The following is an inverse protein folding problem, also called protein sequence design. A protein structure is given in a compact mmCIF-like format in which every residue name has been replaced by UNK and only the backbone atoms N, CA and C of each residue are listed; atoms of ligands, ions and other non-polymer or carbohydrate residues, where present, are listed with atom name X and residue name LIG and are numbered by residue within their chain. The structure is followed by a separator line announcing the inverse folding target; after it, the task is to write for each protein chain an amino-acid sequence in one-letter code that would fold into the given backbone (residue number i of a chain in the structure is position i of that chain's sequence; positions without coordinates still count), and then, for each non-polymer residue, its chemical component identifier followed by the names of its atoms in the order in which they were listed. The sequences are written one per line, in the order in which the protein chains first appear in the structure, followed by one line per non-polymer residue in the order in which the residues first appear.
data_IF_497803758043
#
_entry.id   IF_497803758043
#
_cell.length_a   1.000
_cell.length_b   1.000
_cell.length_c   1.000
_cell.angle_alpha   90.00
_cell.angle_beta   90.00
_cell.angle_gamma   90.00
#
_symmetry.space_group_name_H-M   'P 1'
#
loop_
_entity.id
_entity.type
_entity.pdbx_description
1 polymer ?
#
# COMPACT_ATOMS: atom_id res chain seq x y z
N UNK A 1 0.88 -13.10 18.81
CA UNK A 1 0.29 -12.48 17.95
C UNK A 1 1.53 -12.49 16.97
N UNK A 2 0.98 -12.31 15.36
CA UNK A 2 2.16 -12.62 14.72
C UNK A 2 1.98 -10.68 14.28
N UNK A 3 3.41 -10.20 14.50
CA UNK A 3 3.66 -9.16 14.48
C UNK A 3 3.64 -9.14 12.24
N UNK A 4 3.22 -8.17 11.80
CA UNK A 4 3.37 -7.91 10.27
C UNK A 4 4.31 -6.73 10.20
N UNK A 5 5.53 -7.90 9.89
CA UNK A 5 6.91 -6.80 9.12
C UNK A 5 7.02 -5.81 7.60
N UNK A 6 6.93 -4.87 7.94
CA UNK A 6 6.77 -4.17 6.63
C UNK A 6 7.98 -3.57 6.49
N UNK A 7 8.39 -3.49 5.41
CA UNK A 7 9.77 -2.78 5.16
C UNK A 7 9.35 -1.58 3.83
N UNK A 8 10.15 -0.61 4.17
CA UNK A 8 10.20 0.18 3.28
C UNK A 8 11.39 0.58 1.90
N UNK A 9 11.29 0.57 1.22
CA UNK A 9 12.16 0.30 0.23
C UNK A 9 12.09 1.44 -0.83
N UNK A 10 12.81 2.78 -0.67
CA UNK A 10 12.84 3.86 -1.62
C UNK A 10 13.67 3.68 -2.91
N UNK A 11 13.60 4.78 -3.94
CA UNK A 11 13.56 4.84 -5.28
C UNK A 11 13.64 3.70 -5.98
N UNK A 12 12.36 2.64 -5.97
CA UNK A 12 12.08 1.65 -6.46
C UNK A 12 11.37 1.97 -7.95
N UNK A 13 11.93 0.95 -8.71
CA UNK A 13 11.70 1.13 -10.03
C UNK A 13 10.52 1.13 -10.63
N UNK A 14 9.98 -0.21 -9.34
CA UNK A 14 8.61 -0.06 -9.84
C UNK A 14 7.72 0.75 -9.11
N UNK A 15 8.04 1.40 -8.60
CA UNK A 15 7.25 2.62 -8.21
C UNK A 15 7.25 3.58 -8.85
N UNK A 16 8.54 3.68 -9.40
CA UNK A 16 8.84 4.80 -10.26
C UNK A 16 7.83 4.34 -11.53
N UNK A 17 7.70 3.46 -12.27
CA UNK A 17 6.53 3.14 -13.10
C UNK A 17 5.54 3.31 -12.71
N UNK A 18 5.06 2.86 -11.81
CA UNK A 18 3.51 3.51 -11.03
C UNK A 18 3.32 4.27 -10.72
N UNK A 19 4.44 5.83 -10.51
CA UNK A 19 4.13 6.85 -10.37
C UNK A 19 4.06 7.51 -12.02
N UNK A 20 4.51 7.43 -12.66
CA UNK A 20 4.55 7.57 -14.12
C UNK A 20 3.14 7.26 -14.53
N UNK A 21 2.83 6.69 -14.52
CA UNK A 21 0.91 5.83 -15.12
C UNK A 21 0.13 6.75 -14.32
N UNK A 22 0.08 6.69 -13.13
CA UNK A 22 -0.67 7.61 -12.18
C UNK A 22 -0.59 8.98 -12.54
N UNK A 23 0.76 9.30 -13.16
CA UNK A 23 1.39 11.02 -13.37
C UNK A 23 1.59 11.40 -12.22
N UNK A 24 1.72 10.95 -11.02
CA UNK A 24 2.17 11.40 -9.53
C UNK A 24 3.47 11.95 -9.53
N UNK A 25 4.35 12.46 -8.96
CA UNK A 25 5.46 13.21 -8.57
C UNK A 25 5.77 11.96 -7.40
N UNK A 26 5.22 11.79 -6.64
CA UNK A 26 5.48 11.10 -5.14
C UNK A 26 4.20 9.92 -5.30
N UNK A 27 5.11 8.72 -4.91
CA UNK A 27 4.03 7.39 -4.97
C UNK A 27 4.75 6.49 -4.24
N UNK A 28 3.55 5.64 -3.55
CA UNK A 28 4.01 4.78 -3.00
C UNK A 28 3.49 3.46 -3.06
N UNK A 29 4.11 2.05 -3.34
CA UNK A 29 2.83 0.55 -3.53
C UNK A 29 3.79 -0.45 -3.21
N UNK A 30 2.67 -1.09 -2.61
CA UNK A 30 3.01 -2.69 -1.91
C UNK A 30 2.83 -3.79 -2.47
N UNK A 31 4.00 -4.49 -2.15
CA UNK A 31 3.99 -5.71 -2.89
C UNK A 31 4.39 -6.83 -1.76
N UNK A 32 3.49 -7.61 -1.63
CA UNK A 32 3.54 -8.36 -0.01
C UNK A 32 3.65 -8.02 0.94
N UNK A 33 4.98 -7.99 1.82
CA UNK A 33 5.08 -6.78 2.57
C UNK A 33 6.41 -5.88 2.88
N UNK A 34 6.52 -5.28 1.17
CA UNK A 34 7.62 -4.30 1.04
C UNK A 34 6.80 -2.96 0.35
N UNK A 35 6.87 -2.20 1.28
CA UNK A 35 6.40 -1.15 0.79
C UNK A 35 7.32 -0.11 -0.28
N UNK A 36 7.33 0.19 -1.52
CA UNK A 36 8.32 0.64 -2.51
C UNK A 36 7.22 2.45 -2.86
N UNK A 37 8.99 2.94 -2.43
CA UNK A 37 8.86 4.39 -2.39
C UNK A 37 9.14 5.03 -3.55
N UNK A 38 8.74 6.33 -4.76
CA UNK A 38 9.24 6.90 -5.24
C UNK A 38 9.21 7.89 -5.33
N UNK A 39 10.11 9.02 -5.41
CA UNK A 39 9.87 10.74 -5.02
C UNK A 39 9.56 11.01 -3.59
N UNK A 40 9.51 10.26 -2.83
CA UNK A 40 9.18 10.71 -1.16
C UNK A 40 10.41 9.93 -0.66
N UNK A 41 10.41 10.46 0.78
CA UNK A 41 11.66 9.86 1.25
C UNK A 41 10.99 8.74 2.58
N UNK A 42 11.50 7.93 3.50
CA UNK A 42 11.12 7.28 4.53
C UNK A 42 10.30 8.34 5.11
N UNK A 43 11.17 9.23 6.01
CA UNK A 43 10.34 10.19 6.85
C UNK A 43 9.17 11.03 6.42
N UNK A 44 9.67 11.30 4.90
CA UNK A 44 8.12 11.74 4.78
C UNK A 44 6.93 11.63 4.29
N UNK A 45 7.16 10.22 4.15
CA UNK A 45 6.09 9.06 3.93
C UNK A 45 5.43 8.39 5.82
N UNK A 46 6.48 8.25 6.49
CA UNK A 46 6.12 8.04 8.09
C UNK A 46 5.42 9.31 8.79
N UNK A 47 5.85 10.41 8.39
CA UNK A 47 5.26 11.97 8.47
C UNK A 47 3.71 11.93 8.41
N UNK A 48 3.27 11.32 7.17
CA UNK A 48 1.98 11.29 7.02
C UNK A 48 1.14 9.74 7.40
N UNK A 49 0.83 10.07 8.44
CA UNK A 49 0.19 8.81 9.31
C UNK A 49 -1.35 8.41 8.58
N UNK A 50 -1.91 8.87 8.10
CA UNK A 50 -3.01 8.62 6.81
C UNK A 50 -2.27 7.97 5.74
N UNK A 51 -1.30 8.41 5.04
CA UNK A 51 -0.68 7.23 4.24
C UNK A 51 -0.01 6.26 4.32
N UNK A 52 0.28 6.28 5.85
CA UNK A 52 1.04 4.57 6.62
C UNK A 52 0.21 4.15 6.75
N UNK A 53 -0.93 4.57 7.30
CA UNK A 53 -2.05 3.15 7.02
C UNK A 53 -2.60 2.65 6.23
N UNK A 54 -2.85 3.13 4.43
CA UNK A 54 -3.66 3.15 3.69
C UNK A 54 -2.62 1.99 3.22
N UNK A 55 -1.08 2.25 2.99
CA UNK A 55 -0.01 1.08 2.55
C UNK A 55 -0.17 0.50 3.46
N UNK A 56 -0.20 0.34 4.71
CA UNK A 56 -0.21 -0.99 5.79
C UNK A 56 -1.51 -1.61 5.25
N UNK A 57 -2.93 -1.30 5.12
CA UNK A 57 -3.94 -1.88 4.88
C UNK A 57 -3.84 -2.75 3.75
N UNK A 58 -2.83 -2.46 2.33
CA UNK A 58 -2.24 -3.04 1.64
C UNK A 58 -1.63 -4.04 2.08
N UNK A 59 -0.85 -4.59 2.59
CA UNK A 59 0.30 -4.95 3.09
C UNK A 59 -0.84 -6.16 4.33
N UNK A 60 -1.86 -5.85 4.98
CA UNK A 60 -2.28 -6.75 5.37
C UNK A 60 -3.59 -7.85 4.48
N UNK A 61 -4.07 -6.70 3.35
CA UNK A 61 -5.09 -7.50 2.21
C UNK A 61 -3.76 -8.02 1.42
N UNK A 62 -2.28 -8.16 1.39
CA UNK A 62 -1.46 -9.17 0.63
C UNK A 62 -1.64 -10.19 1.66
N UNK A 63 -1.39 -10.22 3.32
CA UNK A 63 -1.13 -11.18 4.06
C UNK A 63 -2.74 -12.32 3.83
N UNK A 64 -3.33 -11.64 4.00
CA UNK A 64 -5.20 -12.11 4.45
C UNK A 64 -5.43 -12.81 2.40
N UNK A 65 -5.00 -12.39 1.99
CA UNK A 65 -5.55 -12.98 0.60
C UNK A 65 -4.27 -13.74 -0.12
N UNK A 66 -3.07 -13.62 0.29
CA UNK A 66 -1.78 -14.28 -0.45
C UNK A 66 -0.79 -13.10 -1.52
N UNK A 67 -0.57 -13.38 -2.12
CA UNK A 67 0.79 -12.38 -2.78
C UNK A 67 0.09 -12.30 -4.17
N UNK A 68 -0.30 -13.65 -5.06
CA UNK A 68 -0.79 -13.64 -6.05
C UNK A 68 -2.49 -13.54 -5.57
N UNK A 69 -3.06 -14.09 -4.91
CA UNK A 69 -4.77 -13.91 -4.55
C UNK A 69 -4.96 -12.35 -4.70
N UNK A 70 -4.61 -11.96 -4.21
CA UNK A 70 -4.50 -10.11 -3.76
C UNK A 70 -4.37 -9.31 -4.95
N UNK A 71 -3.43 -9.33 -6.13
CA UNK A 71 -3.03 -9.06 -7.13
C UNK A 71 -4.42 -9.50 -8.18
N UNK A 72 -4.65 -10.74 -8.57
CA UNK A 72 -5.58 -10.93 -9.36
C UNK A 72 -6.93 -10.74 -9.10
N UNK A 73 -7.53 -10.47 -7.64
CA UNK A 73 -8.73 -10.21 -7.00
C UNK A 73 -8.31 -8.34 -7.57
N UNK A 74 -7.37 -7.60 -7.09
CA UNK A 74 -7.32 -6.27 -7.07
C UNK A 74 -7.10 -5.90 -8.75
N UNK A 75 -6.26 -6.80 -9.78
CA UNK A 75 -6.90 -5.93 -11.07
C UNK A 75 -8.30 -6.68 -11.85
N UNK A 76 -8.56 -7.82 -11.09
CA UNK A 76 -9.97 -8.27 -11.83
C UNK A 76 -10.63 -6.96 -11.27
N UNK A 77 -11.15 -6.45 -9.75
CA UNK A 77 -11.57 -5.69 -9.74
C UNK A 77 -11.55 -4.30 -10.40
N UNK A 78 -10.09 -3.88 -10.33
CA UNK A 78 -9.73 -2.62 -10.87
C UNK A 78 -10.54 -2.56 -12.40
N UNK A 79 -10.49 -3.81 -13.02
CA UNK A 79 -10.75 -3.69 -14.31
C UNK A 79 -12.59 -3.59 -14.70
N UNK A 80 -13.12 -3.58 -13.49
CA UNK A 80 -14.84 -4.30 -13.37
C UNK A 80 -15.06 -2.79 -13.06
N UNK A 81 -14.41 -2.01 -12.21
CA UNK A 81 -15.47 -0.84 -11.53
C UNK A 81 -14.26 0.49 -11.51
N UNK A 82 -13.06 0.18 -12.37
CA UNK A 82 -12.28 1.25 -11.83
C UNK A 82 -11.31 1.24 -10.29
N UNK A 83 -10.44 2.20 -11.10
CA UNK A 83 -9.15 2.45 -9.54
C UNK A 83 -10.32 2.90 -8.66
N UNK A 84 -11.05 4.04 -8.41
CA UNK A 84 -11.40 4.27 -7.63
C UNK A 84 -12.52 3.61 -6.71
N UNK A 85 -13.20 3.11 -7.31
CA UNK A 85 -13.91 1.83 -6.84
C UNK A 85 -13.67 0.71 -6.35
N UNK A 86 -12.48 0.02 -6.73
CA UNK A 86 -12.12 -0.97 -6.14
C UNK A 86 -12.28 -1.27 -4.50
N UNK A 87 -12.96 -2.25 -4.22
CA UNK A 87 -12.74 -2.84 -2.93
C UNK A 87 -11.47 -2.49 -1.92
N UNK A 88 -10.97 -2.58 -2.06
CA UNK A 88 -9.40 -2.68 -1.62
C UNK A 88 -8.85 -1.02 -1.46
N UNK A 89 -9.02 -0.42 -2.43
CA UNK A 89 -8.73 1.02 -2.53
C UNK A 89 -10.13 1.62 -1.50
N UNK A 90 -10.77 1.60 -1.22
CA UNK A 90 -11.99 1.77 -0.41
C UNK A 90 -11.42 1.14 1.04
N UNK A 91 -10.96 -0.04 1.54
CA UNK A 91 -10.81 -0.41 2.63
C UNK A 91 -9.40 0.71 3.06
N UNK A 92 -8.61 0.76 2.15
CA UNK A 92 -7.25 1.57 2.52
C UNK A 92 -7.29 2.78 2.41
N UNK A 93 -8.43 3.69 1.97
CA UNK A 93 -9.41 4.50 2.57
C UNK A 93 -9.96 5.08 3.66
N UNK A 94 -10.67 3.66 3.97
CA UNK A 94 -11.19 3.96 5.02
C UNK A 94 -10.24 3.69 6.29
N UNK A 95 -9.36 2.93 6.24
CA UNK A 95 -8.42 2.74 7.06
C UNK A 95 -7.29 3.67 7.35
N UNK A 96 -7.02 4.63 6.47
CA UNK A 96 -6.51 5.90 6.48
C UNK A 96 -6.79 6.99 8.22
N UNK A 97 -8.42 6.77 7.90
CA UNK A 97 -8.88 7.29 9.50
C UNK A 97 -8.88 6.32 10.87
N UNK A 98 -8.27 5.16 10.49
CA UNK A 98 -8.57 3.84 11.74
C UNK A 98 -7.03 4.69 11.97
N UNK A 99 -6.83 4.75 13.89
CA UNK A 99 -5.76 4.92 14.30
C UNK A 99 -5.18 3.24 14.64
N UNK A 100 -5.94 1.94 14.49
CA UNK A 100 -5.89 0.69 15.15
C UNK A 100 -4.86 0.04 14.12
N UNK A 101 -5.13 0.33 12.73
CA UNK A 101 -4.52 0.32 11.69
C UNK A 101 -2.96 -0.41 11.59
N UNK A 102 -1.96 0.55 12.75
CA UNK A 102 -1.02 0.11 12.61
C UNK A 102 -0.55 -0.98 13.79
N UNK A 103 -1.79 -1.61 14.47
CA UNK A 103 -1.28 -2.18 15.77
C UNK A 103 -0.94 -3.48 15.11
N UNK A 104 0.09 -4.02 15.96
CA UNK A 104 1.08 -4.82 15.49
C UNK A 104 1.73 -5.07 14.25
N UNK A 105 1.61 -3.94 13.43
CA UNK A 105 2.77 -3.21 12.16
C UNK A 105 3.79 -3.20 12.87
N UNK A 106 5.23 -3.87 12.38
CA UNK A 106 6.68 -3.57 12.66
C UNK A 106 6.83 -2.84 11.36
N UNK A 107 7.39 -1.13 11.36
CA UNK A 107 7.91 -0.89 9.73
C UNK A 107 9.33 -0.48 9.78
N UNK A 108 10.43 -1.43 8.99
CA UNK A 108 11.43 -1.47 8.72
C UNK A 108 12.43 -0.99 7.82
#
# INVERSE_FOLDING_TARGET
MDTIRCRIKENSTIARIAAWRMKSPRMAIVFGHVIHLYGVSREQFLAHTGWVRHEVCHVKQYRENGFWGFLWQYVLDWMRVGYHNNRFEKAARLAESNVRELDGVEIT
#
